data_IF_676706754083
#
_entry.id   IF_676706754083
#
_cell.length_a   1.000
_cell.length_b   1.000
_cell.length_c   1.000
_cell.angle_alpha   90.00
_cell.angle_beta   90.00
_cell.angle_gamma   90.00
#
_symmetry.space_group_name_H-M   'P 1'
#
loop_
_entity.id
_entity.type
_entity.pdbx_description
1 polymer ?
#
# COMPACT_ATOMS: atom_id res chain seq x y z
N UNK A 1 14.31 51.98 -30.20
CA UNK A 1 13.12 52.49 -31.00
C UNK A 1 11.63 51.70 -30.37
N UNK A 2 10.75 52.42 -29.90
CA UNK A 2 9.61 51.78 -29.35
C UNK A 2 9.23 50.25 -29.23
N UNK A 3 9.30 49.93 -30.81
CA UNK A 3 8.84 48.51 -31.45
C UNK A 3 9.87 47.40 -30.10
N UNK A 4 11.43 47.48 -30.33
CA UNK A 4 12.01 46.86 -29.64
C UNK A 4 11.79 46.90 -28.02
N UNK A 5 11.74 47.53 -27.35
CA UNK A 5 10.82 47.92 -26.21
C UNK A 5 10.12 47.28 -25.72
N UNK A 6 9.12 46.96 -26.51
CA UNK A 6 7.38 46.51 -26.78
C UNK A 6 7.96 45.04 -26.85
N UNK A 7 8.81 44.54 -27.66
CA UNK A 7 9.17 42.98 -27.81
C UNK A 7 10.10 42.72 -26.92
N UNK A 8 10.97 43.38 -25.99
CA UNK A 8 11.59 42.90 -25.09
C UNK A 8 10.89 42.55 -23.52
N UNK A 9 9.74 43.39 -23.64
CA UNK A 9 8.77 43.52 -22.22
C UNK A 9 7.69 42.38 -22.22
N UNK A 10 7.20 41.95 -23.69
CA UNK A 10 6.48 40.66 -24.30
C UNK A 10 7.45 39.43 -23.72
N UNK A 11 8.68 39.42 -24.22
CA UNK A 11 9.77 38.55 -23.87
C UNK A 11 9.84 37.97 -22.66
N UNK A 12 9.94 39.06 -21.89
CA UNK A 12 10.03 38.89 -20.47
C UNK A 12 8.68 38.41 -19.49
N UNK A 13 7.87 38.96 -19.92
CA UNK A 13 6.49 38.66 -19.82
C UNK A 13 6.16 36.91 -19.68
N UNK A 14 6.18 36.44 -20.81
CA UNK A 14 6.35 35.23 -20.93
C UNK A 14 7.52 34.12 -20.85
N UNK A 15 8.55 34.74 -19.97
CA UNK A 15 9.45 34.23 -19.43
C UNK A 15 9.29 34.29 -18.22
N UNK A 16 8.57 35.31 -17.36
CA UNK A 16 8.02 35.20 -16.23
C UNK A 16 6.68 34.36 -15.62
N UNK A 17 5.69 34.48 -16.74
CA UNK A 17 4.78 32.49 -16.72
C UNK A 17 5.44 31.85 -16.68
N UNK A 18 6.62 31.38 -17.13
CA UNK A 18 7.23 30.32 -16.98
C UNK A 18 7.83 29.97 -16.03
N UNK A 19 8.32 31.05 -15.43
CA UNK A 19 8.97 30.67 -13.90
C UNK A 19 7.98 30.57 -12.53
N UNK A 20 6.87 30.97 -13.01
CA UNK A 20 5.61 30.74 -12.20
C UNK A 20 5.18 29.23 -12.10
N UNK A 21 5.19 28.82 -13.23
CA UNK A 21 4.85 27.80 -13.93
C UNK A 21 5.99 26.32 -13.11
N UNK A 22 7.33 26.15 -13.41
CA UNK A 22 8.43 25.74 -13.02
C UNK A 22 8.32 25.65 -11.61
N UNK A 23 7.98 27.19 -10.92
CA UNK A 23 7.38 27.14 -9.27
C UNK A 23 6.58 26.10 -9.00
N UNK A 24 5.30 26.18 -9.08
CA UNK A 24 4.48 25.56 -9.13
C UNK A 24 4.91 23.72 -9.42
N UNK A 25 5.72 23.65 -10.26
CA UNK A 25 6.39 22.52 -10.88
C UNK A 25 6.62 21.76 -9.55
N UNK A 26 7.29 22.72 -9.14
CA UNK A 26 8.82 22.54 -8.11
C UNK A 26 8.11 22.12 -6.93
N UNK A 27 7.04 22.78 -6.41
CA UNK A 27 6.51 22.76 -5.01
C UNK A 27 5.63 21.62 -4.59
N UNK A 28 5.28 20.93 -6.30
CA UNK A 28 4.14 19.39 -6.57
C UNK A 28 5.53 18.52 -6.06
N UNK A 29 6.38 18.49 -6.96
CA UNK A 29 7.27 17.46 -6.89
C UNK A 29 8.05 17.74 -5.43
N UNK A 30 8.33 18.29 -4.86
CA UNK A 30 8.56 18.26 -3.35
C UNK A 30 7.66 17.53 -2.43
N UNK A 31 6.13 18.04 -2.43
CA UNK A 31 5.59 17.39 -1.82
C UNK A 31 5.04 16.03 -1.88
N UNK A 32 5.45 15.56 -3.33
CA UNK A 32 5.18 14.05 -3.63
C UNK A 32 6.78 13.40 -3.27
N UNK A 33 7.76 14.13 -3.16
CA UNK A 33 8.89 13.31 -2.93
C UNK A 33 8.73 13.46 -1.16
N UNK A 34 8.43 14.43 -0.14
CA UNK A 34 7.89 14.43 0.91
C UNK A 34 6.55 12.87 1.21
N UNK A 35 5.90 12.92 0.37
CA UNK A 35 4.42 11.84 0.77
C UNK A 35 5.14 10.54 0.73
N UNK A 36 6.09 10.20 -0.69
CA UNK A 36 5.81 8.92 -1.28
C UNK A 36 6.41 7.72 -0.69
N UNK A 37 7.68 8.26 0.38
CA UNK A 37 8.19 6.99 1.24
C UNK A 37 7.24 6.72 1.97
N UNK A 38 6.51 7.21 2.97
CA UNK A 38 5.32 6.61 3.32
C UNK A 38 4.10 5.67 2.84
N UNK A 39 3.92 6.85 1.53
CA UNK A 39 3.09 5.27 1.22
C UNK A 39 3.66 4.40 0.47
N UNK A 40 4.69 4.55 -0.31
CA UNK A 40 5.33 3.06 -0.53
C UNK A 40 5.49 2.16 0.75
N UNK A 41 6.26 2.81 1.37
CA UNK A 41 5.97 1.54 2.98
C UNK A 41 4.60 0.97 3.52
N UNK A 42 3.45 1.83 3.33
CA UNK A 42 2.40 1.39 3.83
C UNK A 42 1.86 0.71 2.61
N UNK A 43 2.16 0.94 1.14
CA UNK A 43 1.78 -0.56 0.18
C UNK A 43 2.34 -1.45 0.09
N UNK A 44 3.78 -1.37 0.58
CA UNK A 44 4.44 -3.00 0.96
C UNK A 44 3.99 -3.51 1.32
N UNK A 45 3.89 -3.37 3.04
CA UNK A 45 3.12 -3.96 4.23
C UNK A 45 2.48 -4.63 3.97
N UNK A 46 1.32 -3.49 3.35
CA UNK A 46 -0.15 -4.19 3.03
C UNK A 46 0.00 -5.61 1.98
N UNK A 47 0.69 -5.51 0.84
CA UNK A 47 0.77 -6.49 0.31
C UNK A 47 1.99 -7.64 0.55
N UNK A 48 2.36 -7.45 1.40
CA UNK A 48 3.49 -8.25 2.23
C UNK A 48 2.13 -9.62 3.32
N UNK A 49 1.18 -8.58 3.79
CA UNK A 49 0.36 -9.27 4.66
C UNK A 49 -1.26 -9.84 4.16
N UNK A 50 -1.14 -9.57 2.88
CA UNK A 50 -1.66 -10.10 1.70
C UNK A 50 -0.85 -11.67 1.23
N UNK A 51 0.19 -11.74 1.08
CA UNK A 51 0.95 -12.87 0.85
C UNK A 51 1.49 -12.40 -0.56
N UNK A 52 0.88 -11.05 -1.40
CA UNK A 52 1.54 -11.25 -2.79
C UNK A 52 2.54 -10.32 -2.83
N UNK A 53 3.25 -10.37 -2.24
CA UNK A 53 4.71 -10.32 -2.26
C UNK A 53 5.83 -11.34 -3.31
N UNK A 54 5.33 -12.10 -3.57
CA UNK A 54 5.69 -14.04 -3.74
C UNK A 54 5.05 -14.06 -4.90
N UNK A 55 4.87 -14.97 -6.40
CA UNK A 55 4.51 -15.17 -7.06
C UNK A 55 3.77 -16.90 -6.28
N UNK A 56 2.35 -16.73 -6.18
CA UNK A 56 1.90 -17.88 -5.50
C UNK A 56 1.34 -19.28 -6.56
N UNK A 57 1.57 -20.04 -6.08
CA UNK A 57 1.69 -21.30 -6.55
C UNK A 57 -0.07 -21.43 -7.43
N UNK A 58 -0.36 -21.90 -8.30
CA UNK A 58 -1.82 -22.26 -8.74
C UNK A 58 -2.33 -23.35 -7.95
N UNK A 59 -1.80 -24.38 -7.55
CA UNK A 59 -1.74 -25.30 -6.82
C UNK A 59 -1.75 -25.54 -5.15
N UNK A 60 -1.48 -24.49 -4.99
CA UNK A 60 -1.62 -23.68 -3.34
C UNK A 60 -3.38 -24.54 -2.75
N UNK A 61 -3.24 -25.17 -1.43
CA UNK A 61 -4.86 -25.50 -1.84
C UNK A 61 -5.16 -24.20 -1.18
N UNK A 62 -6.97 -24.22 -0.85
CA UNK A 62 -7.65 -23.17 -0.57
C UNK A 62 -7.22 -22.76 1.00
N UNK A 63 -7.64 -21.26 1.44
CA UNK A 63 -7.15 -21.38 3.01
C UNK A 63 -8.33 -22.03 3.53
N UNK A 64 -9.62 -22.19 3.42
CA UNK A 64 -10.51 -22.69 3.67
C UNK A 64 -10.50 -24.29 4.14
N UNK A 65 -9.83 -25.04 3.22
CA UNK A 65 -9.37 -26.58 3.21
C UNK A 65 -8.26 -26.33 3.88
N UNK A 66 -7.54 -25.65 4.17
CA UNK A 66 -6.17 -25.44 4.99
C UNK A 66 -6.94 -25.29 6.90
N UNK A 67 -7.82 -24.21 6.74
CA UNK A 67 -8.55 -24.39 8.30
C UNK A 67 -9.33 -25.61 8.64
N UNK A 68 -10.09 -25.98 7.89
CA UNK A 68 -10.22 -27.28 7.89
C UNK A 68 -9.08 -28.58 8.59
N UNK A 69 -8.10 -28.78 8.00
CA UNK A 69 -7.49 -29.52 8.05
C UNK A 69 -7.04 -29.15 9.72
N UNK A 70 -6.16 -27.65 9.90
CA UNK A 70 -5.77 -27.03 10.98
C UNK A 70 -7.30 -27.49 12.20
N UNK A 71 -8.18 -27.05 12.54
CA UNK A 71 -9.69 -27.78 13.07
C UNK A 71 -9.37 -28.88 13.41
N UNK A 72 -9.42 -29.96 12.65
CA UNK A 72 -9.34 -31.56 12.87
C UNK A 72 -8.22 -31.88 13.18
N UNK A 73 -6.96 -31.68 13.49
CA UNK A 73 -5.67 -31.58 13.76
C UNK A 73 -6.01 -31.42 15.54
N UNK A 74 -6.30 -29.72 15.36
CA UNK A 74 -6.28 -29.33 17.09
C UNK A 74 -7.14 -30.08 17.90
N UNK A 75 -8.54 -30.45 17.37
CA UNK A 75 -9.58 -31.41 17.88
C UNK A 75 -8.69 -32.83 18.37
N UNK A 76 -7.92 -32.98 17.51
CA UNK A 76 -7.34 -34.64 18.10
C UNK A 76 -6.04 -34.22 18.78
N UNK A 77 -5.41 -33.30 19.05
CA UNK A 77 -4.76 -32.67 19.72
C UNK A 77 -5.04 -32.22 21.44
N UNK A 78 -6.61 -32.13 21.45
CA UNK A 78 -7.76 -31.60 22.77
C UNK A 78 -7.45 -33.09 23.29
N UNK A 79 -8.46 -34.03 22.22
CA UNK A 79 -8.72 -35.65 22.69
C UNK A 79 -7.46 -36.39 22.94
N UNK A 80 -6.29 -35.67 22.59
CA UNK A 80 -5.29 -36.19 23.26
C UNK A 80 -4.53 -36.29 24.82
N UNK A 81 -5.31 -34.80 25.15
CA UNK A 81 -4.89 -33.75 25.79
C UNK A 81 -3.58 -33.59 25.97
N UNK A 82 -3.05 -32.55 24.79
CA UNK A 82 -1.60 -32.44 24.21
C UNK A 82 -2.21 -30.83 24.40
N UNK A 83 -3.23 -30.38 24.43
CA UNK A 83 -3.50 -28.79 24.48
C UNK A 83 -5.05 -28.79 25.40
N UNK A 84 -5.11 -27.58 25.28
CA UNK A 84 -6.17 -27.01 26.22
C UNK A 84 -7.09 -26.37 25.53
N UNK A 85 -8.83 -26.81 26.17
CA UNK A 85 -9.58 -26.09 25.65
C UNK A 85 -9.85 -24.53 24.66
N UNK A 86 -9.30 -23.81 25.26
CA UNK A 86 -8.96 -22.36 24.61
C UNK A 86 -8.34 -22.36 23.44
N UNK A 87 -7.19 -23.22 22.96
CA UNK A 87 -6.36 -23.65 21.88
C UNK A 87 -6.77 -24.30 21.05
N UNK A 88 -8.26 -24.97 21.11
CA UNK A 88 -9.08 -24.98 19.84
C UNK A 88 -10.01 -23.95 18.81
N UNK A 89 -9.74 -22.53 19.31
CA UNK A 89 -10.52 -21.50 18.88
C UNK A 89 -9.11 -21.43 17.71
N UNK A 90 -9.45 -20.94 16.40
CA UNK A 90 -8.75 -20.13 15.39
C UNK A 90 -9.58 -18.78 15.12
N UNK A 91 -8.69 -17.70 15.56
CA UNK A 91 -9.14 -16.36 15.02
C UNK A 91 -8.71 -16.56 13.47
N UNK A 92 -9.77 -15.93 13.11
CA UNK A 92 -9.84 -15.37 11.48
C UNK A 92 -9.10 -14.63 11.38
N UNK A 93 -8.44 -13.72 10.37
CA UNK A 93 -7.91 -12.44 10.19
C UNK A 93 -9.61 -12.05 9.20
N UNK A 94 -9.91 -10.59 9.60
CA UNK A 94 -10.59 -10.35 8.56
C UNK A 94 -10.54 -9.08 8.25
N UNK A 95 -11.28 -8.67 6.88
CA UNK A 95 -11.00 -7.42 6.72
C UNK A 95 -11.89 -6.39 6.99
N UNK A 96 -11.37 -5.15 7.48
CA UNK A 96 -12.21 -4.46 7.96
C UNK A 96 -12.44 -3.16 7.18
N UNK A 97 -13.41 -2.42 7.01
CA UNK A 97 -13.91 -1.45 6.33
C UNK A 97 -12.87 -0.27 5.60
N UNK A 98 -11.79 -0.25 6.87
CA UNK A 98 -10.87 0.76 6.49
C UNK A 98 -9.67 -0.21 5.44
N UNK A 99 -10.19 -1.20 4.87
CA UNK A 99 -9.24 -2.13 3.82
C UNK A 99 -7.90 -2.87 4.94
N UNK A 100 -7.94 -2.98 6.11
CA UNK A 100 -6.78 -3.11 6.97
C UNK A 100 -7.35 -4.40 7.48
N UNK A 101 -6.74 -5.96 7.88
CA UNK A 101 -6.73 -6.92 8.00
C UNK A 101 -7.07 -6.79 9.47
N UNK A 102 -7.26 -7.26 10.54
CA UNK A 102 -7.29 -7.70 11.90
C UNK A 102 -7.96 -9.02 12.11
#
# INVERSE_FOLDING_TARGET
PLSEQQRIVEAIESALEKVDEYAESYNRLEQLDKEFPDKLKKSILQYAMQGKLVEQDPNDESVEVLLEKIRAEKQKLFEEGKIKKKDLDISIVSQGDDNSYY
#
